data_IF_581300107889
#
_entry.id   IF_581300107889
#
_cell.length_a   1.000
_cell.length_b   1.000
_cell.length_c   1.000
_cell.angle_alpha   90.00
_cell.angle_beta   90.00
_cell.angle_gamma   90.00
#
_symmetry.space_group_name_H-M   'P 1'
#
loop_
_entity.id
_entity.type
_entity.pdbx_description
1 polymer ?
#
# COMPACT_ATOMS: atom_id res chain seq x y z
N UNK A 1 4.21 -39.27 28.39
CA UNK A 1 5.60 -38.30 27.86
C UNK A 1 4.68 -37.77 26.37
N UNK A 2 4.31 -37.01 26.05
CA UNK A 2 4.31 -36.07 24.22
C UNK A 2 4.95 -36.87 23.16
N UNK A 3 4.80 -37.79 22.54
CA UNK A 3 5.95 -37.76 21.42
C UNK A 3 6.23 -36.80 20.56
N UNK A 4 6.57 -36.71 19.81
CA UNK A 4 6.75 -35.88 18.50
C UNK A 4 6.17 -35.42 17.67
N UNK A 5 5.03 -36.38 17.28
CA UNK A 5 3.81 -36.27 16.84
C UNK A 5 2.60 -35.16 17.90
N UNK A 6 3.09 -35.11 18.61
CA UNK A 6 1.85 -34.98 19.66
C UNK A 6 2.80 -33.38 19.94
N UNK A 7 3.73 -32.75 19.87
CA UNK A 7 4.34 -31.73 19.81
C UNK A 7 3.91 -31.09 18.32
N UNK A 8 4.20 -31.85 17.46
CA UNK A 8 3.93 -30.93 16.10
C UNK A 8 2.80 -30.61 16.01
N UNK A 9 1.39 -31.21 16.76
CA UNK A 9 0.09 -31.17 16.96
C UNK A 9 0.30 -29.62 17.55
N UNK A 10 0.84 -29.65 18.77
CA UNK A 10 0.37 -28.37 19.36
C UNK A 10 1.06 -27.25 19.20
N UNK A 11 2.12 -27.10 18.01
CA UNK A 11 2.97 -26.55 17.35
C UNK A 11 1.85 -26.06 16.13
N UNK A 12 1.19 -26.88 16.09
CA UNK A 12 0.31 -26.67 14.82
C UNK A 12 -0.53 -25.28 15.32
N UNK A 13 -0.92 -25.28 16.26
CA UNK A 13 -1.87 -24.67 16.77
C UNK A 13 -1.98 -23.19 17.92
N UNK A 14 -0.43 -22.96 17.94
CA UNK A 14 0.20 -22.46 18.82
C UNK A 14 0.25 -21.00 17.93
N UNK A 15 -0.39 -19.91 18.27
CA UNK A 15 -0.26 -18.36 17.13
C UNK A 15 1.12 -17.54 18.32
N UNK A 16 1.14 -17.84 19.34
CA UNK A 16 1.89 -17.41 20.52
C UNK A 16 3.96 -17.19 20.68
N UNK A 17 4.21 -16.47 19.79
CA UNK A 17 5.73 -16.67 19.62
C UNK A 17 6.18 -17.29 21.02
N UNK A 18 5.56 -16.31 22.13
CA UNK A 18 6.26 -16.72 24.31
C UNK A 18 5.93 -18.87 24.08
N UNK A 19 5.20 -18.69 23.85
CA UNK A 19 4.48 -20.66 23.64
C UNK A 19 5.58 -20.84 22.66
N UNK A 20 5.67 -21.03 21.51
CA UNK A 20 6.38 -21.34 21.17
C UNK A 20 8.16 -22.21 21.29
N UNK A 21 8.47 -20.72 21.85
CA UNK A 21 10.04 -19.89 22.61
C UNK A 21 9.98 -21.25 23.57
N UNK A 22 9.02 -21.27 24.47
CA UNK A 22 8.79 -22.31 25.68
C UNK A 22 9.22 -23.89 25.25
N UNK A 23 7.78 -23.99 24.45
CA UNK A 23 8.41 -25.49 23.57
C UNK A 23 9.66 -25.92 23.22
N UNK A 24 9.99 -24.64 22.48
CA UNK A 24 11.26 -24.64 21.74
C UNK A 24 12.90 -24.98 23.20
N UNK A 25 12.22 -24.45 23.86
CA UNK A 25 13.49 -24.59 25.03
C UNK A 25 13.47 -26.43 25.92
N UNK A 26 12.24 -26.47 26.08
CA UNK A 26 11.74 -27.99 26.82
C UNK A 26 12.17 -29.03 25.38
N UNK A 27 12.33 -28.62 24.27
CA UNK A 27 12.98 -29.63 23.32
C UNK A 27 14.09 -29.53 23.07
N UNK A 28 15.15 -28.79 23.45
CA UNK A 28 16.75 -28.37 23.35
C UNK A 28 16.80 -29.35 24.99
N UNK A 29 15.92 -29.11 26.19
CA UNK A 29 16.24 -29.33 27.16
C UNK A 29 16.66 -30.90 27.31
N UNK A 30 15.07 -31.56 26.93
CA UNK A 30 14.78 -33.13 26.58
C UNK A 30 15.89 -33.53 25.49
N UNK A 31 16.65 -32.93 24.53
CA UNK A 31 17.12 -33.50 23.60
C UNK A 31 16.96 -34.00 22.16
N UNK A 32 15.27 -33.73 22.32
CA UNK A 32 14.30 -34.69 21.35
C UNK A 32 14.71 -33.47 19.89
N UNK A 33 14.93 -31.87 20.02
CA UNK A 33 15.14 -31.32 18.80
C UNK A 33 16.32 -31.98 18.00
N UNK A 34 17.65 -32.00 18.73
CA UNK A 34 18.80 -32.65 18.34
C UNK A 34 18.24 -34.03 17.29
N UNK A 35 17.32 -34.78 17.17
CA UNK A 35 17.45 -35.97 16.84
C UNK A 35 16.27 -35.93 15.41
N UNK A 36 15.40 -34.66 15.54
CA UNK A 36 14.39 -35.25 14.86
C UNK A 36 14.24 -33.50 13.68
N UNK A 37 14.23 -33.88 12.57
CA UNK A 37 13.77 -32.77 11.39
C UNK A 37 11.98 -32.46 11.78
N UNK A 38 11.40 -33.40 11.84
CA UNK A 38 9.83 -33.09 11.90
C UNK A 38 9.74 -31.85 13.05
N UNK A 39 10.00 -31.87 14.08
CA UNK A 39 10.22 -31.14 15.33
C UNK A 39 10.89 -29.31 14.99
N UNK A 40 12.17 -29.33 13.79
CA UNK A 40 12.68 -28.34 13.31
C UNK A 40 11.33 -27.43 12.21
N UNK A 41 11.05 -28.54 11.64
CA UNK A 41 10.36 -28.14 10.38
C UNK A 41 8.88 -27.56 10.85
N UNK A 42 8.22 -28.17 12.20
CA UNK A 42 7.10 -27.84 13.15
C UNK A 42 7.09 -26.41 13.49
N UNK A 43 8.38 -26.16 14.25
CA UNK A 43 8.86 -25.11 14.90
C UNK A 43 9.34 -23.83 14.37
N UNK A 44 10.17 -24.00 12.74
CA UNK A 44 10.23 -22.69 11.73
C UNK A 44 8.78 -22.77 11.22
N UNK A 45 7.83 -23.35 10.33
CA UNK A 45 6.51 -22.85 10.39
C UNK A 45 5.67 -22.51 11.73
N UNK A 46 6.04 -22.58 12.54
CA UNK A 46 5.16 -22.08 13.57
C UNK A 46 5.33 -20.86 13.75
N UNK A 47 6.74 -20.61 13.96
CA UNK A 47 7.42 -19.08 13.41
C UNK A 47 7.21 -18.22 13.00
N UNK A 48 7.05 -18.72 11.53
CA UNK A 48 6.58 -17.74 10.42
C UNK A 48 5.14 -17.67 9.99
N UNK A 49 4.23 -17.91 11.25
CA UNK A 49 3.29 -17.46 11.55
C UNK A 49 3.04 -16.69 12.66
N UNK A 50 3.94 -16.39 13.35
CA UNK A 50 4.04 -15.78 14.68
C UNK A 50 4.23 -14.07 14.80
N UNK A 51 4.85 -13.19 15.58
CA UNK A 51 4.59 -11.85 15.44
C UNK A 51 6.30 -11.67 15.24
N UNK A 52 7.10 -12.98 15.93
CA UNK A 52 8.51 -13.01 15.89
C UNK A 52 9.16 -13.84 14.43
N UNK A 53 8.96 -13.38 13.54
CA UNK A 53 9.24 -14.48 12.49
C UNK A 53 11.35 -14.89 12.36
N UNK A 54 11.68 -13.65 12.47
CA UNK A 54 13.16 -13.82 12.79
C UNK A 54 13.72 -14.88 14.00
N UNK A 55 12.71 -15.27 14.76
CA UNK A 55 13.03 -16.30 15.82
C UNK A 55 13.59 -17.59 15.18
N UNK A 56 13.26 -17.98 13.90
CA UNK A 56 13.45 -19.11 13.29
C UNK A 56 14.52 -19.41 12.48
N UNK A 57 15.21 -18.20 12.16
CA UNK A 57 16.52 -18.49 11.54
C UNK A 57 17.81 -19.16 12.13
N UNK A 58 18.15 -19.04 14.22
CA UNK A 58 18.87 -19.62 14.29
C UNK A 58 18.71 -21.26 14.16
N UNK A 59 17.39 -21.84 14.42
CA UNK A 59 16.91 -23.15 14.48
C UNK A 59 17.41 -23.49 13.17
N UNK A 60 16.89 -22.97 11.71
CA UNK A 60 18.08 -23.17 10.72
C UNK A 60 19.84 -23.60 10.79
N UNK A 61 20.15 -22.71 11.85
CA UNK A 61 21.80 -23.01 11.90
C UNK A 61 21.98 -24.26 13.08
N UNK A 62 21.18 -24.69 13.80
CA UNK A 62 20.77 -25.40 14.72
C UNK A 62 20.83 -27.05 14.19
N UNK A 63 19.58 -26.61 13.34
CA UNK A 63 19.36 -28.36 12.30
C UNK A 63 20.42 -28.63 11.93
N UNK A 64 21.54 -27.24 10.99
CA UNK A 64 22.37 -27.86 10.14
C UNK A 64 23.88 -28.43 11.14
N UNK A 65 24.14 -28.14 12.55
CA UNK A 65 24.63 -28.15 13.58
C UNK A 65 25.06 -29.41 13.89
N UNK A 66 23.48 -29.75 14.25
CA UNK A 66 22.98 -31.25 14.02
C UNK A 66 23.21 -32.66 13.80
N UNK A 67 23.71 -32.07 12.06
CA UNK A 67 23.84 -33.12 11.09
C UNK A 67 22.68 -33.56 9.97
N UNK A 68 21.52 -32.71 10.54
CA UNK A 68 20.24 -33.08 10.39
C UNK A 68 20.28 -31.84 8.93
N UNK A 69 19.51 -32.90 7.62
CA UNK A 69 19.32 -32.20 6.06
C UNK A 69 17.77 -31.57 6.32
N UNK A 70 17.72 -29.93 5.64
CA UNK A 70 16.43 -29.41 5.02
C UNK A 70 15.93 -30.22 4.87
N UNK A 71 14.07 -30.12 4.90
CA UNK A 71 13.58 -30.75 3.96
C UNK A 71 12.59 -29.71 2.97
N UNK A 72 11.49 -30.11 1.91
CA UNK A 72 11.03 -29.21 1.31
C UNK A 72 9.81 -28.36 1.64
N UNK A 73 9.56 -28.67 3.65
CA UNK A 73 8.52 -28.31 4.86
C UNK A 73 9.81 -27.15 5.21
N UNK A 74 11.06 -27.15 5.32
CA UNK A 74 11.38 -26.50 6.09
C UNK A 74 12.13 -25.29 5.77
N UNK A 75 12.59 -25.18 3.78
CA UNK A 75 13.13 -24.03 2.95
C UNK A 75 12.05 -22.65 2.78
N UNK A 76 10.43 -23.32 3.19
CA UNK A 76 9.64 -22.46 2.42
C UNK A 76 9.59 -21.65 3.52
N UNK A 77 8.80 -22.29 5.10
CA UNK A 77 8.57 -21.34 5.91
C UNK A 77 9.66 -20.82 6.62
N UNK A 78 10.89 -21.22 6.45
CA UNK A 78 12.01 -20.49 6.85
C UNK A 78 12.17 -18.96 5.79
N UNK A 79 11.98 -19.04 4.49
CA UNK A 79 12.45 -18.30 3.98
C UNK A 79 10.84 -17.13 3.84
N UNK A 80 10.25 -17.46 4.60
CA UNK A 80 8.94 -16.71 4.70
C UNK A 80 9.25 -15.86 5.43
N UNK A 81 10.02 -16.23 6.80
CA UNK A 81 10.57 -15.56 8.03
C UNK A 81 11.19 -14.79 7.54
N UNK A 82 12.58 -14.84 6.88
CA UNK A 82 13.18 -13.88 6.15
C UNK A 82 12.36 -12.67 5.44
N UNK A 83 11.57 -13.12 4.69
CA UNK A 83 10.99 -11.85 4.02
C UNK A 83 10.61 -10.81 4.77
N UNK A 84 9.80 -11.69 6.26
CA UNK A 84 8.66 -11.18 6.97
C UNK A 84 9.66 -9.97 8.37
N UNK A 85 11.08 -10.61 8.03
CA UNK A 85 12.14 -9.92 9.11
C UNK A 85 13.59 -9.49 8.27
N UNK A 86 13.00 -8.27 7.56
CA UNK A 86 14.21 -7.63 6.60
C UNK A 86 15.01 -6.63 7.37
N UNK A 87 15.21 -6.42 8.50
CA UNK A 87 15.64 -5.67 9.49
C UNK A 87 16.70 -6.36 9.91
N UNK A 88 16.47 -8.19 9.98
CA UNK A 88 17.06 -8.97 10.84
C UNK A 88 19.18 -8.86 10.54
N UNK A 89 20.08 -8.98 10.93
CA UNK A 89 21.42 -8.53 10.20
C UNK A 89 21.90 -10.03 9.90
N UNK A 90 22.34 -9.84 8.40
CA UNK A 90 22.73 -10.92 7.56
C UNK A 90 22.04 -11.77 7.09
N UNK A 91 20.42 -11.42 6.96
CA UNK A 91 19.06 -12.30 6.18
C UNK A 91 19.44 -12.46 5.27
N UNK A 92 19.55 -11.43 4.37
CA UNK A 92 20.02 -11.34 2.95
C UNK A 92 20.62 -12.26 2.95
N UNK A 93 22.07 -12.42 3.35
CA UNK A 93 23.06 -13.45 3.33
C UNK A 93 22.42 -14.77 3.42
N UNK A 94 22.00 -14.82 4.24
CA UNK A 94 21.54 -16.48 5.25
C UNK A 94 20.16 -16.98 3.53
N UNK A 95 19.40 -15.81 3.15
CA UNK A 95 18.74 -16.20 1.91
C UNK A 95 19.36 -16.41 0.54
N UNK A 96 20.53 -16.12 0.72
CA UNK A 96 21.37 -17.38 -0.66
C UNK A 96 22.03 -18.39 -0.23
N UNK A 97 22.87 -18.75 1.08
CA UNK A 97 23.41 -19.38 1.40
C UNK A 97 22.22 -20.62 1.41
N UNK A 98 20.94 -20.33 2.21
CA UNK A 98 19.70 -21.33 1.39
C UNK A 98 19.69 -21.19 0.77
N UNK A 99 19.41 -20.61 -0.51
CA UNK A 99 19.41 -20.78 -2.05
C UNK A 99 20.10 -22.51 -2.64
N UNK A 100 21.85 -21.72 -2.21
CA UNK A 100 22.94 -22.71 -2.56
C UNK A 100 22.60 -24.37 -1.79
N UNK A 101 22.13 -24.22 -0.48
CA UNK A 101 21.72 -25.36 -0.39
C UNK A 101 20.47 -26.22 -0.78
N UNK A 102 19.74 -25.57 -0.97
CA UNK A 102 18.64 -25.67 -1.84
C UNK A 102 19.22 -25.90 -3.20
N UNK A 103 19.73 -25.73 -3.94
CA UNK A 103 20.52 -26.77 -4.76
C UNK A 103 21.41 -27.75 -4.97
N UNK A 104 22.27 -27.64 -4.34
CA UNK A 104 23.07 -28.76 -4.00
C UNK A 104 22.51 -29.83 -3.45
N UNK A 105 21.45 -29.15 -2.48
CA UNK A 105 20.49 -31.22 -2.25
C UNK A 105 19.47 -31.25 -3.51
N UNK A 106 19.29 -30.40 -4.61
CA UNK A 106 18.33 -30.81 -5.21
C UNK A 106 16.71 -30.85 -4.75
N UNK A 107 16.72 -29.63 -4.17
CA UNK A 107 15.28 -29.59 -3.29
C UNK A 107 14.99 -28.34 -4.41
N UNK A 108 14.92 -27.81 -5.57
CA UNK A 108 14.57 -26.84 -6.47
C UNK A 108 13.64 -27.50 -7.31
N UNK A 109 13.61 -28.97 -6.80
CA UNK A 109 12.50 -29.50 -7.94
C UNK A 109 11.18 -29.45 -7.19
N UNK A 110 11.23 -29.26 -5.97
CA UNK A 110 9.87 -28.94 -5.23
C UNK A 110 9.54 -27.65 -5.62
N UNK A 111 8.08 -27.60 -6.18
CA UNK A 111 7.28 -26.30 -6.57
C UNK A 111 7.08 -25.18 -5.59
N UNK A 112 7.04 -26.00 -4.08
CA UNK A 112 6.72 -24.91 -3.12
C UNK A 112 8.34 -24.42 -2.32
N UNK A 113 9.32 -25.36 -3.24
CA UNK A 113 10.47 -24.30 -2.53
C UNK A 113 10.81 -23.27 -4.08
N UNK A 114 11.00 -23.61 -4.67
CA UNK A 114 11.14 -23.02 -6.43
C UNK A 114 10.39 -21.64 -6.03
N UNK A 115 8.90 -21.70 -6.18
CA UNK A 115 7.56 -20.78 -5.33
C UNK A 115 8.47 -19.27 -4.42
N UNK A 116 9.17 -20.45 -3.22
CA UNK A 116 9.65 -19.56 -2.16
C UNK A 116 11.03 -18.76 -2.74
N UNK A 117 11.87 -19.43 -3.16
CA UNK A 117 12.79 -19.02 -3.39
C UNK A 117 12.68 -17.60 -4.25
N UNK A 118 11.75 -17.71 -5.44
CA UNK A 118 11.13 -16.63 -6.24
C UNK A 118 11.00 -15.67 -5.40
N UNK A 119 9.69 -16.10 -4.67
CA UNK A 119 9.12 -14.96 -4.11
C UNK A 119 10.35 -14.19 -3.13
N UNK A 120 11.37 -14.65 -2.49
CA UNK A 120 12.46 -14.02 -1.68
C UNK A 120 13.35 -13.41 -2.68
N UNK A 121 14.03 -13.54 -3.58
CA UNK A 121 14.51 -13.30 -4.89
C UNK A 121 13.98 -11.66 -5.41
N UNK A 122 13.24 -11.90 -5.87
CA UNK A 122 11.93 -10.53 -6.58
C UNK A 122 11.41 -9.64 -5.30
N UNK A 123 10.82 -10.22 -4.36
CA UNK A 123 10.04 -9.52 -3.14
C UNK A 123 11.15 -8.89 -2.28
N UNK A 124 11.94 -9.69 -1.77
CA UNK A 124 13.04 -9.46 -0.33
C UNK A 124 14.72 -9.09 -1.08
N UNK A 125 14.80 -9.68 -1.46
CA UNK A 125 16.47 -9.28 -2.00
C UNK A 125 16.82 -8.25 -3.30
N UNK A 126 15.20 -7.73 -3.95
CA UNK A 126 15.69 -7.36 -5.52
C UNK A 126 16.43 -7.56 -6.32
N UNK A 127 16.52 -8.76 -6.24
CA UNK A 127 17.41 -9.75 -7.43
C UNK A 127 16.42 -9.93 -8.43
N UNK A 128 15.75 -9.30 -9.19
CA UNK A 128 14.89 -9.62 -10.12
C UNK A 128 14.93 -10.62 -11.13
N UNK A 129 16.57 -10.19 -11.85
CA UNK A 129 17.07 -11.18 -12.74
C UNK A 129 16.85 -12.64 -12.50
N UNK A 130 17.78 -12.73 -10.94
CA UNK A 130 17.50 -14.40 -10.41
C UNK A 130 16.43 -14.50 -10.01
N UNK A 131 15.48 -13.56 -9.76
CA UNK A 131 13.98 -14.63 -9.54
C UNK A 131 13.11 -14.59 -11.05
N UNK A 132 13.77 -14.54 -11.69
CA UNK A 132 13.29 -14.51 -13.99
C UNK A 132 14.09 -15.65 -13.75
N UNK A 133 15.50 -16.41 -13.97
CA UNK A 133 15.79 -17.21 -13.92
C UNK A 133 15.77 -18.15 -13.46
N UNK A 134 14.97 -18.38 -11.83
CA UNK A 134 14.22 -19.13 -11.08
C UNK A 134 12.71 -19.67 -11.67
N UNK A 135 11.93 -18.74 -12.59
CA UNK A 135 11.05 -18.76 -12.60
C UNK A 135 10.62 -19.72 -14.18
N UNK A 136 11.94 -19.57 -15.23
CA UNK A 136 11.85 -20.19 -16.19
C UNK A 136 12.53 -21.34 -16.10
N UNK A 137 13.18 -21.94 -15.13
CA UNK A 137 14.12 -23.23 -14.49
C UNK A 137 13.45 -24.14 -13.61
N UNK A 138 12.22 -23.62 -13.43
CA UNK A 138 11.08 -24.13 -12.29
C UNK A 138 10.61 -25.51 -13.70
N UNK A 139 10.38 -26.82 -12.20
CA UNK A 139 9.87 -27.49 -12.67
C UNK A 139 8.04 -27.47 -13.47
N UNK A 140 8.00 -26.63 -12.57
CA UNK A 140 6.10 -25.78 -12.97
C UNK A 140 6.09 -24.76 -11.68
N UNK A 141 5.07 -23.71 -12.72
CA UNK A 141 5.25 -22.23 -12.23
C UNK A 141 3.90 -22.49 -12.49
N UNK A 142 3.46 -21.56 -10.83
CA UNK A 142 2.14 -21.50 -10.64
C UNK A 142 1.56 -19.30 -11.02
N UNK A 143 0.42 -19.17 -10.78
CA UNK A 143 -0.01 -17.83 -11.30
C UNK A 143 0.83 -16.78 -10.08
N UNK A 144 1.17 -17.45 -9.09
CA UNK A 144 1.37 -16.75 -7.78
C UNK A 144 2.78 -16.20 -8.31
N UNK A 145 3.74 -17.02 -8.48
CA UNK A 145 5.19 -16.81 -8.94
C UNK A 145 5.45 -15.87 -10.02
N UNK A 146 4.67 -15.37 -10.72
CA UNK A 146 4.18 -14.41 -12.05
C UNK A 146 3.77 -13.38 -11.51
N UNK A 147 2.38 -13.47 -10.62
CA UNK A 147 2.13 -12.07 -10.03
C UNK A 147 3.24 -11.52 -9.04
N UNK A 148 3.86 -12.20 -8.62
CA UNK A 148 5.67 -12.31 -7.03
C UNK A 148 6.16 -11.21 -8.29
N UNK A 149 6.41 -11.33 -9.47
CA UNK A 149 7.62 -11.13 -10.16
C UNK A 149 7.13 -9.87 -10.80
N UNK A 150 5.60 -9.74 -11.64
CA UNK A 150 5.33 -8.64 -12.24
C UNK A 150 5.07 -7.43 -11.27
N UNK A 151 4.82 -7.80 -9.98
CA UNK A 151 4.67 -6.89 -8.65
C UNK A 151 6.05 -6.21 -8.40
N UNK A 152 6.96 -7.02 -8.39
CA UNK A 152 8.44 -6.85 -7.91
C UNK A 152 9.19 -5.85 -9.08
N UNK A 153 8.99 -6.11 -10.53
CA UNK A 153 9.23 -5.66 -11.85
C UNK A 153 8.39 -4.07 -11.63
N UNK A 154 7.62 -4.04 -11.63
CA UNK A 154 6.61 -2.38 -11.77
C UNK A 154 7.15 -2.03 -10.17
N UNK A 155 6.99 -2.57 -8.68
CA UNK A 155 7.67 -1.37 -8.05
C UNK A 155 9.46 -0.80 -8.40
N UNK A 156 10.09 -1.91 -9.19
CA UNK A 156 11.60 -1.31 -9.49
C UNK A 156 11.66 -0.04 -10.68
N UNK A 157 10.01 -0.01 -10.66
CA UNK A 157 9.71 1.21 -12.44
C UNK A 157 10.20 0.54 -13.30
N UNK A 158 10.03 -1.32 -13.55
CA UNK A 158 10.33 -1.46 -15.19
C UNK A 158 8.81 -2.05 -15.37
N UNK A 159 8.02 -1.16 -15.92
CA UNK A 159 6.69 -2.06 -15.96
C UNK A 159 6.45 -2.51 -17.14
N UNK A 160 7.60 -2.27 -18.25
CA UNK A 160 7.65 -2.96 -19.46
C UNK A 160 7.93 -4.62 -19.12
N UNK A 161 8.97 -4.97 -18.76
CA UNK A 161 9.44 -6.16 -18.54
C UNK A 161 8.21 -7.09 -17.30
N UNK A 162 7.59 -5.84 -16.76
CA UNK A 162 6.29 -6.25 -15.31
C UNK A 162 5.05 -6.80 -16.98
N UNK A 163 5.28 -6.46 -17.90
CA UNK A 163 3.95 -6.18 -18.89
C UNK A 163 4.55 -7.99 -20.09
N UNK A 164 5.94 -7.83 -20.05
CA UNK A 164 6.11 -8.87 -21.20
C UNK A 164 5.95 -10.25 -20.28
N UNK A 165 5.94 -10.29 -18.94
CA UNK A 165 5.99 -11.38 -18.05
C UNK A 165 4.42 -11.66 -17.82
N UNK A 166 3.19 -10.62 -17.97
CA UNK A 166 2.16 -10.64 -18.10
C UNK A 166 1.56 -11.21 -19.21
N UNK A 167 2.08 -10.65 -20.53
CA UNK A 167 1.47 -11.01 -21.81
C UNK A 167 1.99 -12.39 -22.00
N UNK A 168 3.37 -13.14 -21.53
CA UNK A 168 3.27 -14.53 -21.35
C UNK A 168 2.65 -15.27 -20.17
N UNK A 169 1.81 -15.00 -19.44
CA UNK A 169 1.12 -15.85 -18.08
C UNK A 169 0.28 -16.80 -19.05
N UNK A 170 0.54 -18.03 -18.66
CA UNK A 170 -0.74 -19.25 -19.54
C UNK A 170 -2.03 -19.14 -19.18
N UNK A 171 -2.55 -18.36 -18.02
CA UNK A 171 -3.82 -18.11 -17.10
C UNK A 171 -3.38 -16.76 -16.48
N UNK A 172 -4.16 -16.13 -16.61
CA UNK A 172 -4.16 -14.75 -15.38
C UNK A 172 -5.50 -14.66 -14.68
N UNK A 173 -5.54 -14.25 -13.58
CA UNK A 173 -6.95 -14.77 -12.72
C UNK A 173 -6.65 -12.80 -12.00
N UNK A 174 -7.85 -12.47 -11.54
CA UNK A 174 -7.73 -11.13 -10.34
C UNK A 174 -6.41 -10.27 -10.30
N UNK A 175 -6.20 -11.64 -9.40
CA UNK A 175 -4.76 -10.67 -8.93
C UNK A 175 -3.40 -10.55 -9.80
N UNK A 176 -3.66 -11.02 -10.70
CA UNK A 176 -2.66 -10.54 -11.94
C UNK A 176 -2.86 -9.41 -12.75
N UNK A 177 -3.88 -8.72 -13.11
CA UNK A 177 -4.97 -7.52 -13.32
C UNK A 177 -4.38 -6.51 -12.16
N UNK A 178 -4.71 -7.10 -11.08
CA UNK A 178 -4.15 -6.07 -10.12
C UNK A 178 -2.66 -5.66 -9.96
N UNK A 179 -2.42 -6.78 -10.36
CA UNK A 179 -1.09 -6.46 -10.68
C UNK A 179 -0.33 -5.22 -11.27
N UNK A 180 -1.07 -5.21 -12.66
CA UNK A 180 -0.61 -4.87 -13.90
C UNK A 180 -1.27 -3.02 -13.42
N UNK A 181 -2.31 -3.33 -13.18
CA UNK A 181 -3.11 -2.38 -13.41
C UNK A 181 -2.45 -0.63 -12.28
N UNK A 182 -2.06 -1.68 -10.87
CA UNK A 182 -1.46 -0.60 -9.57
C UNK A 182 -0.24 -0.62 -10.64
N UNK A 183 0.63 -1.34 -11.58
CA UNK A 183 1.59 -0.86 -11.64
C UNK A 183 2.12 0.07 -12.83
N UNK A 184 0.85 -0.12 -13.38
CA UNK A 184 0.92 1.42 -14.33
C UNK A 184 0.95 2.75 -13.94
N UNK A 185 -0.32 2.67 -13.03
CA UNK A 185 -0.85 3.75 -12.14
C UNK A 185 0.50 4.55 -11.27
N UNK A 186 1.38 3.35 -10.74
CA UNK A 186 2.65 3.86 -10.00
C UNK A 186 3.54 4.58 -11.08
N UNK A 187 3.88 4.24 -12.16
CA UNK A 187 4.57 4.61 -12.82
C UNK A 187 3.89 5.84 -13.95
N UNK A 188 2.60 6.09 -13.59
CA UNK A 188 2.10 7.59 -13.74
C UNK A 188 1.83 7.01 -15.37
N UNK A 189 1.60 6.29 -15.59
CA UNK A 189 1.20 5.79 -16.84
C UNK A 189 -0.51 5.26 -16.99
N UNK A 190 -1.05 6.32 -16.42
CA UNK A 190 -2.33 6.35 -16.49
C UNK A 190 -3.40 5.45 -17.44
N UNK A 191 -2.91 5.60 -18.81
CA UNK A 191 -3.36 5.77 -20.14
C UNK A 191 -3.31 3.95 -20.46
N UNK A 192 -2.35 3.84 -19.88
CA UNK A 192 -2.10 1.96 -20.08
C UNK A 192 -3.18 0.91 -18.56
N UNK A 193 -2.46 2.20 -17.68
CA UNK A 193 -3.27 1.07 -16.44
C UNK A 193 -5.25 1.07 -16.96
N UNK A 194 -5.71 2.30 -17.47
CA UNK A 194 -6.86 1.69 -18.41
C UNK A 194 -7.05 0.71 -19.37
N UNK A 195 -6.15 0.82 -19.84
CA UNK A 195 -6.26 -0.06 -20.98
C UNK A 195 -6.61 -1.65 -21.07
N UNK A 196 -5.46 -1.87 -19.77
CA UNK A 196 -5.33 -3.26 -19.14
C UNK A 196 -6.85 -3.15 -18.54
N UNK A 197 -7.10 -2.30 -18.00
CA UNK A 197 -8.69 -2.41 -17.14
C UNK A 197 -9.59 -3.04 -17.90
N UNK A 198 -9.88 -2.39 -19.21
CA UNK A 198 -10.13 -2.37 -20.49
C UNK A 198 -10.73 -3.75 -21.12
N UNK A 199 -9.09 -4.18 -20.90
CA UNK A 199 -8.92 -6.05 -21.85
C UNK A 199 -9.16 -7.18 -20.54
N UNK A 200 -9.55 -6.78 -18.99
CA UNK A 200 -9.68 -7.47 -18.10
C UNK A 200 -11.24 -7.51 -18.58
N UNK A 201 -11.99 -6.29 -18.71
CA UNK A 201 -13.03 -6.12 -18.94
C UNK A 201 -13.88 -7.23 -19.66
N UNK A 202 -13.05 -7.38 -20.90
CA UNK A 202 -13.23 -8.16 -22.03
C UNK A 202 -13.12 -9.11 -22.17
N UNK A 203 -12.03 -9.85 -21.19
CA UNK A 203 -12.00 -11.65 -20.75
C UNK A 203 -13.10 -11.70 -19.72
N UNK A 204 -14.22 -10.92 -19.57
CA UNK A 204 -15.23 -11.21 -17.84
C UNK A 204 -14.76 -11.70 -16.72
N UNK A 205 -13.35 -11.04 -16.54
CA UNK A 205 -12.56 -11.09 -14.82
C UNK A 205 -12.76 -10.41 -14.14
N UNK A 206 -13.86 -10.51 -13.02
CA UNK A 206 -14.39 -9.58 -12.02
C UNK A 206 -13.41 -9.06 -11.31
N UNK A 207 -13.22 -7.06 -11.36
CA UNK A 207 -12.58 -6.79 -10.98
C UNK A 207 -12.88 -6.78 -9.35
N UNK A 208 -11.48 -6.69 -8.53
CA UNK A 208 -11.29 -6.48 -6.81
C UNK A 208 -11.29 -5.53 -6.59
N UNK A 209 -11.73 -5.16 -5.22
CA UNK A 209 -11.31 -3.68 -4.69
C UNK A 209 -9.86 -3.19 -4.95
N UNK A 210 -8.99 -3.62 -5.01
CA UNK A 210 -7.86 -3.20 -5.45
C UNK A 210 -7.66 -2.83 -6.84
N UNK A 211 -7.76 -3.44 -7.57
CA UNK A 211 -8.20 -3.04 -9.04
C UNK A 211 -9.06 -1.60 -9.00
N UNK A 212 -10.98 -1.78 -8.46
CA UNK A 212 -11.53 -0.37 -8.65
C UNK A 212 -10.88 0.73 -7.98
N UNK A 213 -10.06 0.31 -6.97
CA UNK A 213 -9.00 1.39 -6.36
C UNK A 213 -7.99 1.97 -7.20
N UNK A 214 -7.22 1.23 -8.02
CA UNK A 214 -6.26 1.34 -9.30
C UNK A 214 -6.47 2.29 -9.94
N UNK A 215 -8.04 1.42 -10.50
CA UNK A 215 -8.48 2.03 -12.01
C UNK A 215 -9.19 3.64 -11.52
N UNK A 216 -9.57 4.16 -10.02
CA UNK A 216 -10.06 5.42 -9.94
C UNK A 216 -9.00 6.24 -9.91
N UNK A 217 -7.44 5.82 -9.24
CA UNK A 217 -6.92 6.88 -9.21
C UNK A 217 -6.03 6.79 -10.68
N UNK A 218 -6.06 6.02 -11.56
CA UNK A 218 -6.09 6.28 -13.14
C UNK A 218 -6.81 6.82 -13.39
N UNK A 219 -8.20 7.07 -12.98
CA UNK A 219 -8.98 7.98 -14.26
C UNK A 219 -8.57 9.59 -13.28
N UNK A 220 -8.46 9.75 -12.25
CA UNK A 220 -8.19 10.86 -11.65
C UNK A 220 -6.82 11.68 -12.01
N UNK A 221 -6.09 10.62 -12.67
CA UNK A 221 -4.50 10.96 -13.67
C UNK A 221 -4.96 12.10 -14.40
N UNK A 222 -5.35 10.66 -15.95
CA UNK A 222 -6.01 10.77 -16.73
C UNK A 222 -7.13 11.82 -17.35
N UNK A 223 -7.84 12.14 -16.79
CA UNK A 223 -9.33 13.04 -16.57
C UNK A 223 -10.17 11.92 -17.44
N UNK A 224 -10.28 10.83 -16.63
CA UNK A 224 -11.14 9.55 -17.58
C UNK A 224 -12.60 9.31 -16.64
N UNK A 225 -13.22 10.79 -17.22
CA UNK A 225 -14.33 11.01 -16.40
C UNK A 225 -15.50 9.89 -16.13
N UNK A 226 -15.75 9.18 -17.41
CA UNK A 226 -16.98 8.08 -17.96
C UNK A 226 -16.61 7.16 -16.95
N UNK A 227 -15.11 6.42 -17.44
CA UNK A 227 -14.70 5.23 -16.93
C UNK A 227 -14.71 5.59 -14.88
N UNK A 228 -14.52 6.57 -15.12
CA UNK A 228 -14.54 7.09 -13.01
C UNK A 228 -16.25 6.48 -12.46
N UNK A 229 -17.28 7.17 -13.17
CA UNK A 229 -18.92 6.98 -13.68
C UNK A 229 -19.24 5.40 -13.52
N UNK A 230 -18.61 4.82 -14.45
CA UNK A 230 -18.17 3.68 -14.75
C UNK A 230 -18.62 2.36 -13.52
N UNK A 231 -16.66 2.71 -12.90
CA UNK A 231 -17.15 1.83 -11.52
C UNK A 231 -17.55 2.43 -10.37
N UNK A 232 -18.03 3.96 -10.17
CA UNK A 232 -18.99 4.32 -9.23
C UNK A 232 -20.11 3.82 -9.26
N UNK A 233 -21.04 3.51 -10.55
CA UNK A 233 -21.80 2.99 -10.84
C UNK A 233 -22.21 1.40 -10.42
N UNK A 234 -20.90 0.78 -10.78
CA UNK A 234 -20.84 -0.68 -10.37
C UNK A 234 -20.64 -1.00 -8.91
N UNK A 235 -19.84 -0.37 -8.38
CA UNK A 235 -19.54 -0.59 -7.24
C UNK A 235 -21.57 -0.42 -6.46
N UNK A 236 -22.15 0.44 -7.06
CA UNK A 236 -23.69 0.47 -6.51
C UNK A 236 -24.63 -0.68 -6.98
N UNK A 237 -24.44 -1.05 -8.09
CA UNK A 237 -24.81 -2.39 -8.62
C UNK A 237 -25.19 -3.56 -8.47
N UNK A 238 -23.48 -3.74 -7.58
CA UNK A 238 -23.30 -5.26 -6.87
C UNK A 238 -23.56 -4.73 -5.49
N UNK A 239 -24.17 -3.63 -5.08
CA UNK A 239 -23.82 -3.22 -3.48
C UNK A 239 -22.81 -3.43 -2.57
N UNK A 240 -21.46 -2.96 -3.10
CA UNK A 240 -19.88 -3.06 -2.47
C UNK A 240 -20.44 -1.36 -2.06
N UNK A 241 -20.07 -2.06 -0.41
CA UNK A 241 -20.34 -0.64 0.38
C UNK A 241 -19.56 0.05 0.17
N UNK A 242 -19.71 1.63 -0.01
CA UNK A 242 -18.66 2.63 -0.55
C UNK A 242 -17.82 2.69 0.96
N UNK A 243 -16.78 2.18 1.18
CA UNK A 243 -15.92 2.69 2.41
C UNK A 243 -15.24 3.75 2.42
N UNK A 244 -14.48 4.66 3.79
CA UNK A 244 -13.93 5.41 3.62
C UNK A 244 -12.56 5.56 2.56
N UNK A 245 -12.12 4.21 2.47
CA UNK A 245 -11.38 4.36 1.20
C UNK A 245 -11.70 4.46 -0.25
N UNK A 246 -12.74 3.23 -0.58
CA UNK A 246 -13.61 4.31 -1.83
C UNK A 246 -14.53 5.73 -2.36
N UNK A 247 -14.55 5.75 -0.84
CA UNK A 247 -15.12 7.20 -0.96
C UNK A 247 -14.01 8.21 -1.64
N UNK A 248 -13.03 7.91 -0.23
CA UNK A 248 -11.96 9.16 -0.89
C UNK A 248 -11.27 9.24 -1.99
N UNK A 249 -11.57 7.67 -3.01
CA UNK A 249 -11.14 7.86 -3.85
C UNK A 249 -11.72 7.95 -4.93
N UNK A 250 -13.07 8.31 -5.22
CA UNK A 250 -14.35 8.79 -5.84
C UNK A 250 -13.86 10.27 -5.65
N UNK A 251 -14.09 10.78 -4.58
CA UNK A 251 -13.92 12.22 -4.25
C UNK A 251 -12.96 12.60 -5.07
N UNK A 252 -11.64 12.12 -4.72
CA UNK A 252 -10.10 12.52 -5.89
C UNK A 252 -10.17 12.21 -7.39
N UNK A 253 -11.63 11.13 -7.81
CA UNK A 253 -11.32 11.42 -9.12
C UNK A 253 -12.19 12.31 -9.87
N UNK A 254 -13.46 12.32 -8.81
CA UNK A 254 -14.56 13.19 -9.38
C UNK A 254 -14.03 14.57 -9.56
N UNK A 255 -13.37 15.05 -8.46
CA UNK A 255 -12.53 16.44 -8.35
C UNK A 255 -11.58 16.72 -9.69
N UNK A 256 -10.71 15.88 -9.29
CA UNK A 256 -9.27 16.03 -10.89
C UNK A 256 -9.94 15.95 -12.11
N UNK A 257 -11.32 15.36 -13.05
CA UNK A 257 -12.00 15.00 -13.21
C UNK A 257 -12.83 16.37 -13.59
N UNK A 258 -12.71 17.39 -12.92
CA UNK A 258 -13.50 18.33 -12.75
C UNK A 258 -15.02 18.51 -12.36
N UNK A 259 -15.75 17.60 -11.92
CA UNK A 259 -17.06 17.37 -10.92
C UNK A 259 -16.86 17.50 -9.48
N UNK A 260 -16.45 18.63 -9.26
CA UNK A 260 -16.43 18.89 -7.58
C UNK A 260 -17.91 18.56 -7.20
N UNK A 261 -18.94 19.16 -7.54
CA UNK A 261 -20.75 18.44 -7.17
C UNK A 261 -20.33 17.10 -6.71
N UNK A 262 -20.22 16.28 -7.44
CA UNK A 262 -20.32 14.91 -7.78
C UNK A 262 -19.13 14.78 -6.18
N UNK A 263 -18.28 15.00 -6.50
CA UNK A 263 -17.30 14.86 -5.63
C UNK A 263 -17.95 14.59 -4.30
N UNK A 264 -18.11 16.24 -3.89
CA UNK A 264 -19.13 16.72 -2.52
C UNK A 264 -20.45 15.76 -2.55
N UNK A 265 -21.15 15.05 -2.98
CA UNK A 265 -21.90 14.60 -3.10
C UNK A 265 -21.66 12.70 -2.18
N UNK A 266 -20.83 12.55 -2.88
CA UNK A 266 -19.69 11.35 -2.32
C UNK A 266 -19.21 11.69 -0.93
N UNK A 267 -18.62 12.47 -0.75
CA UNK A 267 -18.17 13.02 0.14
C UNK A 267 -19.08 13.36 1.48
N UNK A 268 -20.23 13.66 1.23
CA UNK A 268 -21.28 14.07 2.39
C UNK A 268 -22.03 12.75 2.57
N UNK A 269 -22.35 11.81 1.86
CA UNK A 269 -23.09 10.39 2.01
C UNK A 269 -22.43 9.31 2.74
N UNK A 270 -20.53 9.52 2.85
CA UNK A 270 -20.12 8.61 3.77
C UNK A 270 -20.35 9.02 4.97
N UNK A 271 -20.61 7.82 5.53
CA UNK A 271 -20.61 7.40 7.24
C UNK A 271 -19.41 7.81 8.05
N UNK A 272 -18.08 7.05 7.42
CA UNK A 272 -17.34 7.14 7.86
C UNK A 272 -16.39 7.95 7.20
N UNK A 273 -15.54 9.22 8.09
CA UNK A 273 -14.43 10.22 7.04
C UNK A 273 -13.34 10.14 7.94
N UNK A 274 -12.28 9.99 7.73
CA UNK A 274 -10.85 9.74 8.26
C UNK A 274 -9.95 11.61 7.71
N UNK A 275 -8.94 11.54 8.19
CA UNK A 275 -8.13 12.68 7.70
C UNK A 275 -7.76 13.06 6.31
N UNK A 276 -7.61 11.91 5.78
CA UNK A 276 -7.77 11.72 4.08
C UNK A 276 -8.88 12.22 3.34
N UNK A 277 -10.24 11.54 3.81
CA UNK A 277 -11.25 12.01 3.27
C UNK A 277 -11.29 13.77 3.35
N UNK A 278 -11.14 14.30 4.45
CA UNK A 278 -11.43 15.24 4.27
C UNK A 278 -10.26 16.52 3.90
N UNK A 279 -9.13 15.89 4.04
CA UNK A 279 -8.11 17.03 3.34
C UNK A 279 -8.39 16.45 2.28
N UNK A 280 -8.68 15.35 1.03
CA UNK A 280 -8.95 15.16 -0.24
C UNK A 280 -9.77 16.50 -0.61
N UNK A 281 -11.32 16.34 0.05
CA UNK A 281 -12.15 17.04 -0.29
C UNK A 281 -11.84 18.37 -0.17
N UNK A 282 -11.11 18.77 0.84
CA UNK A 282 -10.76 20.29 1.40
C UNK A 282 -9.64 20.88 -0.17
N UNK A 283 -9.17 19.93 -0.35
CA UNK A 283 -7.62 20.31 -1.27
C UNK A 283 -8.94 20.22 -2.99
N UNK A 284 -9.73 19.56 -2.82
CA UNK A 284 -10.38 19.63 -4.38
C UNK A 284 -11.15 21.05 -4.40
N UNK A 285 -11.70 20.99 -3.42
CA UNK A 285 -12.34 22.58 -3.29
C UNK A 285 -11.79 24.04 -3.90
N UNK A 286 -10.10 23.96 -2.73
CA UNK A 286 -9.41 24.82 -3.03
C UNK A 286 -9.11 24.67 -4.71
N UNK A 287 -8.43 23.72 -5.32
CA UNK A 287 -8.10 23.38 -6.64
C UNK A 287 -9.57 24.03 -7.71
N UNK A 288 -10.55 23.74 -7.25
CA UNK A 288 -11.65 24.61 -7.81
C UNK A 288 -12.26 26.08 -7.84
N UNK A 289 -11.44 26.58 -6.96
CA UNK A 289 -11.53 27.74 -6.76
C UNK A 289 -12.59 28.36 -5.38
N UNK A 290 -13.34 27.45 -4.74
CA UNK A 290 -14.63 27.32 -4.04
C UNK A 290 -13.76 27.56 -2.52
N UNK A 291 -13.14 28.36 -2.21
CA UNK A 291 -12.05 28.51 -1.23
C UNK A 291 -13.18 28.72 0.30
N UNK A 292 -14.19 29.45 -0.10
CA UNK A 292 -14.82 29.66 1.18
C UNK A 292 -15.32 28.21 1.57
N UNK A 293 -15.90 27.46 0.63
CA UNK A 293 -16.13 26.32 1.31
C UNK A 293 -15.15 25.37 1.91
N UNK A 294 -14.15 25.61 1.33
CA UNK A 294 -12.83 24.37 1.88
C UNK A 294 -12.18 24.77 3.13
N UNK A 295 -12.86 26.51 3.41
CA UNK A 295 -12.53 26.73 4.95
C UNK A 295 -14.09 26.38 5.85
N UNK A 296 -14.84 26.09 5.08
CA UNK A 296 -16.55 25.68 6.16
C UNK A 296 -16.13 24.45 6.09
N UNK A 297 -15.27 23.82 5.52
CA UNK A 297 -15.53 21.95 5.74
C UNK A 297 -14.04 21.80 6.62
N UNK A 298 -12.66 22.68 6.48
CA UNK A 298 -12.09 22.60 7.34
C UNK A 298 -12.59 22.92 9.18
N UNK A 299 -13.04 23.56 9.04
CA UNK A 299 -13.78 24.18 10.34
C UNK A 299 -14.81 22.88 10.81
N UNK A 300 -15.80 22.44 10.03
CA UNK A 300 -16.21 21.61 9.92
C UNK A 300 -15.51 20.02 10.30
N UNK A 301 -14.66 19.76 9.80
CA UNK A 301 -13.40 18.84 10.45
C UNK A 301 -12.75 18.87 11.57
N UNK A 302 -12.46 20.34 12.07
CA UNK A 302 -12.38 20.65 13.36
C UNK A 302 -13.11 20.53 14.29
N UNK A 303 -14.26 20.80 14.53
CA UNK A 303 -15.59 20.49 14.95
C UNK A 303 -15.91 18.56 15.06
N UNK A 304 -15.87 18.36 14.57
CA UNK A 304 -15.58 16.89 14.48
C UNK A 304 -14.80 16.19 15.18
N UNK A 305 -13.90 16.81 15.73
CA UNK A 305 -12.71 16.18 16.62
C UNK A 305 -11.84 15.56 15.83
N UNK A 306 -11.58 15.80 14.46
CA UNK A 306 -10.56 15.04 13.34
C UNK A 306 -9.31 16.21 13.30
N UNK A 307 -8.25 15.24 13.90
CA UNK A 307 -7.09 16.40 14.07
C UNK A 307 -6.65 17.00 12.31
N UNK A 308 -6.72 18.25 11.62
CA UNK A 308 -6.23 18.14 10.71
C UNK A 308 -4.63 17.84 10.49
N UNK A 309 -4.23 17.25 9.55
CA UNK A 309 -2.72 16.72 9.15
C UNK A 309 -2.08 18.08 8.62
N UNK A 310 -0.57 18.13 8.60
CA UNK A 310 0.08 19.04 8.10
C UNK A 310 -0.64 20.07 6.33
N UNK A 311 -1.02 18.41 5.72
CA UNK A 311 -1.47 18.28 4.26
C UNK A 311 -2.65 19.35 4.48
N UNK A 312 -3.38 19.16 5.05
CA UNK A 312 -5.09 19.75 5.32
C UNK A 312 -4.76 20.97 5.43
N UNK A 313 -3.73 21.50 6.50
CA UNK A 313 -3.24 22.74 6.98
C UNK A 313 -2.58 23.09 5.59
N UNK A 314 -1.48 22.85 5.06
CA UNK A 314 -0.95 23.64 3.39
C UNK A 314 -1.55 23.88 2.73
N UNK A 315 -3.40 22.93 2.44
CA UNK A 315 -4.03 23.09 0.77
C UNK A 315 -4.76 24.42 1.01
N UNK A 316 -5.03 24.55 2.67
CA UNK A 316 -6.09 25.84 2.70
C UNK A 316 -5.00 27.07 2.97
N UNK A 317 -3.65 26.94 3.54
CA UNK A 317 -2.73 28.12 3.61
C UNK A 317 -2.71 28.37 2.19
N UNK A 318 -2.25 27.78 1.27
CA UNK A 318 -2.45 28.24 -0.06
C UNK A 318 -3.51 28.78 -0.53
N UNK A 319 -4.69 28.14 0.01
CA UNK A 319 -5.74 29.22 -0.64
C UNK A 319 -6.26 30.29 -0.30
N UNK A 320 -6.15 30.75 1.13
CA UNK A 320 -6.22 31.67 1.83
C UNK A 320 -5.21 33.08 1.46
N UNK A 321 -3.93 32.60 1.16
CA UNK A 321 -3.23 33.21 0.23
C UNK A 321 -3.23 33.78 -1.17
N UNK A 322 -4.26 32.81 -1.82
CA UNK A 322 -4.83 33.52 -3.29
C UNK A 322 -5.66 34.34 -2.90
N UNK A 323 -6.83 33.88 -2.04
CA UNK A 323 -8.16 34.80 -1.71
C UNK A 323 -6.99 36.05 -1.35
N UNK A 324 -6.18 36.14 -0.30
CA UNK A 324 -6.01 37.38 0.52
C UNK A 324 -5.04 38.38 -0.90
N UNK A 325 -4.15 37.46 -1.93
CA UNK A 325 -3.80 38.23 -2.73
C UNK A 325 -4.34 38.35 -3.17
N UNK A 326 -5.38 38.66 -4.06
CA UNK A 326 -6.52 38.59 -4.84
C UNK A 326 -7.42 39.98 -4.74
N UNK A 327 -7.79 40.08 -2.86
CA UNK A 327 -7.87 40.97 -2.65
C UNK A 327 -7.33 42.25 -2.36
N UNK A 328 -5.86 41.88 -1.72
CA UNK A 328 -5.18 43.12 -2.23
C UNK A 328 -4.92 43.85 -3.31
N UNK A 329 -4.79 43.08 -4.32
CA UNK A 329 -4.40 43.67 -5.66
C UNK A 329 -5.25 44.22 -6.67
N UNK A 330 -6.15 44.69 -5.96
CA UNK A 330 -7.77 45.17 -6.65
C UNK A 330 -8.12 44.67 -8.24
N UNK A 331 -7.79 44.05 -8.82
CA UNK A 331 -7.93 43.03 -9.62
C UNK A 331 -9.24 42.64 -10.19
N UNK A 332 -10.45 43.36 -10.14
CA UNK A 332 -11.60 43.20 -10.51
C UNK A 332 -12.20 41.99 -9.91
N UNK A 333 -12.30 41.23 -8.77
CA UNK A 333 -12.97 40.31 -8.44
C UNK A 333 -14.20 40.98 -7.53
N UNK A 334 -15.23 40.73 -8.32
CA UNK A 334 -16.55 40.78 -8.12
C UNK A 334 -17.17 40.05 -7.18
N UNK A 335 -17.13 39.66 -6.28
CA UNK A 335 -17.84 38.30 -5.31
C UNK A 335 -19.38 38.10 -5.95
N UNK A 336 -19.53 37.18 -6.55
CA UNK A 336 -21.03 36.33 -6.57
C UNK A 336 -21.83 36.53 -5.33
N UNK A 337 -22.54 37.40 -4.80
CA UNK A 337 -22.68 37.96 -3.16
C UNK A 337 -24.36 36.93 -3.55
N UNK A 338 -24.90 35.98 -4.67
CA UNK A 338 -26.00 35.88 -4.81
C UNK A 338 -26.10 34.76 -3.82
N UNK A 339 -25.08 33.86 -3.47
CA UNK A 339 -25.49 32.25 -2.91
C UNK A 339 -24.53 32.30 -1.73
N UNK A 340 -24.09 33.23 -1.25
CA UNK A 340 -23.39 33.40 0.17
C UNK A 340 -24.25 33.50 0.88
N UNK A 341 -24.99 32.57 1.77
CA UNK A 341 -25.48 32.63 3.35
C UNK A 341 -25.02 33.39 3.78
N UNK A 342 -25.50 34.33 4.74
CA UNK A 342 -25.17 35.68 5.33
C UNK A 342 -24.64 35.71 6.88
N UNK A 343 -24.41 34.46 7.44
CA UNK A 343 -23.83 33.96 9.05
C UNK A 343 -22.68 33.57 9.53
N UNK A 344 -21.44 34.07 8.75
CA UNK A 344 -19.95 34.09 9.44
C UNK A 344 -18.91 35.28 8.72
N UNK A 345 -18.73 35.84 9.43
CA UNK A 345 -18.00 37.45 9.35
C UNK A 345 -16.55 36.41 8.67
N UNK A 346 -16.23 37.01 7.81
CA UNK A 346 -15.01 36.64 7.60
C UNK A 346 -13.63 36.66 8.65
N UNK A 347 -13.85 37.80 9.12
CA UNK A 347 -13.03 38.06 10.73
C UNK A 347 -12.59 36.89 11.51
N UNK A 348 -13.60 35.91 11.86
CA UNK A 348 -14.42 34.74 12.44
C UNK A 348 -13.61 33.53 12.09
N UNK A 349 -13.62 33.18 10.33
CA UNK A 349 -12.77 32.93 9.77
C UNK A 349 -11.41 32.37 9.93
N UNK A 350 -10.72 33.95 9.84
CA UNK A 350 -9.44 34.01 10.10
C UNK A 350 -8.82 33.94 11.16
N UNK A 351 -9.99 34.28 11.97
CA UNK A 351 -9.53 33.96 13.67
C UNK A 351 -9.27 32.24 13.90
N UNK A 352 -10.17 31.47 13.50
CA UNK A 352 -10.03 30.29 13.80
C UNK A 352 -8.90 29.60 12.91
N UNK A 353 -8.12 30.42 11.77
CA UNK A 353 -7.50 29.71 10.88
C UNK A 353 -6.08 30.00 11.99
N UNK A 354 -5.72 31.29 12.14
CA UNK A 354 -4.70 32.13 12.75
C UNK A 354 -4.49 31.83 14.20
N UNK A 355 -5.40 31.00 15.13
CA UNK A 355 -5.40 30.30 16.18
C UNK A 355 -4.94 28.97 15.98
N UNK A 356 -4.85 28.27 14.79
CA UNK A 356 -4.31 26.86 14.47
C UNK A 356 -3.13 26.56 13.70
N UNK A 357 -2.68 28.25 13.01
CA UNK A 357 -1.54 28.01 12.31
C UNK A 357 -0.15 28.90 13.51
N UNK A 358 -1.11 29.87 13.96
CA UNK A 358 0.38 30.54 15.10
C UNK A 358 0.81 29.21 15.79
N UNK A 359 2.08 29.72 16.06
CA UNK A 359 3.18 28.89 16.94
C UNK A 359 3.70 27.47 16.28
N UNK A 360 2.92 26.97 14.78
CA UNK A 360 3.68 26.25 13.91
C UNK A 360 4.57 26.45 12.84
N UNK A 361 5.55 25.71 12.75
CA UNK A 361 6.84 26.15 11.66
C UNK A 361 6.14 24.59 10.76
N UNK A 362 5.83 25.11 9.45
CA UNK A 362 5.57 24.35 8.39
C UNK A 362 6.35 24.04 7.34
N UNK A 363 6.92 22.94 7.06
CA UNK A 363 8.08 23.65 6.08
C UNK A 363 7.32 22.27 4.81
N UNK A 364 7.05 23.50 3.28
CA UNK A 364 6.76 22.87 1.92
C UNK A 364 7.36 23.05 0.84
N UNK A 365 7.56 22.13 0.10
CA UNK A 365 8.46 22.22 -1.36
C UNK A 365 7.58 22.52 -2.46
N UNK A 366 7.70 23.25 -3.22
CA UNK A 366 7.37 22.90 -4.55
C UNK A 366 8.01 22.64 -5.60
N UNK A 367 7.72 22.82 -6.88
CA UNK A 367 8.94 22.40 -8.33
C UNK A 367 10.54 23.09 -7.87
N UNK A 368 10.76 24.01 -6.97
CA UNK A 368 11.95 24.76 -7.16
C UNK A 368 12.19 25.34 -6.21
N UNK A 369 11.89 25.53 -5.27
CA UNK A 369 12.20 25.98 -3.65
C UNK A 369 11.51 25.12 -2.43
N UNK A 370 11.98 25.34 -0.93
CA UNK A 370 11.47 25.19 0.30
C UNK A 370 11.03 26.37 0.80
N UNK A 371 9.24 26.35 1.33
CA UNK A 371 8.83 27.65 1.82
C UNK A 371 8.76 26.99 4.01
N UNK A 372 8.74 27.92 4.04
CA UNK A 372 8.89 28.01 5.62
C UNK A 372 7.83 28.71 6.04
N UNK A 373 6.80 27.93 6.83
CA UNK A 373 5.60 28.97 7.24
C UNK A 373 6.14 28.54 8.80
N UNK A 374 6.42 30.56 9.28
CA UNK A 374 6.03 30.55 10.93
C UNK A 374 5.43 31.63 11.24
N UNK A 375 4.76 31.11 12.22
CA UNK A 375 3.72 32.57 12.85
C UNK A 375 2.75 33.10 11.44
N UNK A 376 2.34 32.50 10.75
CA UNK A 376 1.41 32.93 9.69
C UNK A 376 1.93 32.95 8.38
N UNK A 377 3.32 33.34 8.33
CA UNK A 377 4.09 34.41 6.80
C UNK A 377 5.08 32.90 6.59
N UNK A 378 5.25 33.21 5.23
CA UNK A 378 5.56 32.11 4.48
C UNK A 378 7.57 32.93 4.27
N UNK A 379 8.70 31.98 4.19
CA UNK A 379 9.85 32.69 4.18
C UNK A 379 10.39 33.62 2.85
N UNK A 380 8.72 33.03 1.74
CA UNK A 380 9.03 33.58 0.64
C UNK A 380 8.32 34.75 0.65
N UNK A 381 8.07 35.64 1.85
CA UNK A 381 7.10 36.87 1.69
C UNK A 381 6.52 37.11 0.50
N UNK A 382 5.33 36.14 -0.48
CA UNK A 382 4.80 36.27 -1.23
C UNK A 382 4.82 36.61 -2.52
N UNK A 383 6.54 36.36 -2.09
CA UNK A 383 6.84 35.87 -3.86
C UNK A 383 7.04 34.71 -4.33
N UNK A 384 6.16 34.43 -5.31
CA UNK A 384 6.36 32.80 -5.77
C UNK A 384 7.32 33.06 -7.32
#
# INVERSE_FOLDING_TARGET
MVGVAGYVDLLSRCGEARAIVRIQAALVTSGHLRRSVELHDALIRALSRSARPHLALPLYAHLLRAGLLPTPHTLPSLLKSMALSPAAPGVAVLALTVHAHAVKLGLERFVLVSNALIRVHAGFLGRLADGLLLLRTAAAVDASTFNTLITAYARAGRVADARALFDEMPVRNAVSWSAMVNGYVQAGDAREALQIFAQMQAEDVRPDDTVLVGVLAACAQHGALEQGKWVHGYLKAHGIRITVFFGTALVDMYSKCGEVQLAMEVFERMEDKNVLAWTTMIKSLAMHGRGSEALMLFTQMVSSGIRPDDIAFIDILLKWHEIDTRIRLEEGYIPDKKEVLLDIEEEEKEGALSRHIYGREIIVRDRTRFHLFKDGSCSCKDYW
#
